data_IF_285931639017
#
_entry.id   IF_285931639017
#
_cell.length_a   1.000
_cell.length_b   1.000
_cell.length_c   1.000
_cell.angle_alpha   90.00
_cell.angle_beta   90.00
_cell.angle_gamma   90.00
#
_symmetry.space_group_name_H-M   'P 1'
#
loop_
_entity.id
_entity.type
_entity.pdbx_description
1 polymer ?
#
# COMPACT_ATOMS: atom_id res chain seq x y z
N UNK A 1 3.63 -1.18 27.37
CA UNK A 1 4.23 -0.35 26.63
C UNK A 1 6.04 -0.46 27.43
N UNK A 2 6.81 -0.92 27.10
CA UNK A 2 8.64 -1.11 27.90
C UNK A 2 9.09 0.29 28.35
N UNK A 3 9.47 0.76 29.24
CA UNK A 3 10.27 1.15 29.84
C UNK A 3 11.13 2.09 28.13
N UNK A 4 11.98 1.23 27.62
CA UNK A 4 12.99 1.61 26.62
C UNK A 4 11.70 2.38 26.01
N UNK A 5 10.83 1.82 25.23
CA UNK A 5 10.06 2.22 24.40
C UNK A 5 9.08 3.43 24.50
N UNK A 6 8.63 3.64 25.61
CA UNK A 6 8.66 5.13 26.30
C UNK A 6 9.79 6.19 26.56
N UNK A 7 10.49 6.09 26.90
CA UNK A 7 11.61 6.58 26.19
C UNK A 7 11.67 6.78 24.97
N UNK A 8 11.95 6.23 24.04
CA UNK A 8 12.37 6.52 22.85
C UNK A 8 11.45 7.24 21.97
N UNK A 9 9.70 7.29 22.51
CA UNK A 9 8.99 8.06 22.42
C UNK A 9 8.95 9.29 22.66
N UNK A 10 9.21 9.45 23.95
CA UNK A 10 9.74 10.75 24.48
C UNK A 10 10.96 11.29 23.78
N UNK A 11 11.90 10.71 23.04
CA UNK A 11 13.04 11.27 22.73
C UNK A 11 12.54 11.83 21.17
N UNK A 12 11.62 11.29 20.57
CA UNK A 12 10.97 11.28 19.44
C UNK A 12 10.38 12.69 19.22
N UNK A 13 9.25 13.12 20.51
CA UNK A 13 8.46 14.23 20.33
C UNK A 13 9.20 14.89 20.73
N UNK A 14 10.57 15.10 21.61
CA UNK A 14 11.54 16.30 21.76
C UNK A 14 11.92 16.49 20.38
N UNK A 15 12.73 15.63 19.74
CA UNK A 15 13.50 15.54 18.32
C UNK A 15 12.57 16.37 17.46
N UNK A 16 11.08 15.68 17.57
CA UNK A 16 10.16 16.65 16.35
C UNK A 16 9.53 18.30 16.85
N UNK A 17 9.58 18.36 18.07
CA UNK A 17 9.46 19.58 18.65
C UNK A 17 10.29 20.77 18.36
N UNK A 18 11.95 20.18 18.17
CA UNK A 18 12.88 21.00 17.53
C UNK A 18 12.89 21.15 15.79
N UNK A 19 12.59 19.63 15.18
CA UNK A 19 12.79 20.05 13.94
C UNK A 19 11.33 21.05 13.56
N UNK A 20 9.99 21.24 14.14
CA UNK A 20 8.77 22.24 13.80
C UNK A 20 9.60 23.44 13.96
N UNK A 21 10.53 23.93 14.71
CA UNK A 21 10.90 25.15 14.94
C UNK A 21 11.60 25.44 13.33
N UNK A 22 12.52 25.00 12.93
CA UNK A 22 12.52 25.41 12.06
C UNK A 22 13.30 24.32 10.90
N UNK A 23 12.86 23.28 10.49
CA UNK A 23 12.78 22.54 9.53
C UNK A 23 13.54 22.28 8.80
N UNK A 24 14.38 23.53 7.56
CA UNK A 24 15.42 23.57 6.84
C UNK A 24 16.75 23.31 8.00
N UNK A 25 16.94 24.13 8.76
CA UNK A 25 18.15 24.01 9.61
C UNK A 25 18.18 22.70 10.43
N UNK A 26 17.27 22.36 11.24
CA UNK A 26 16.88 21.08 12.48
C UNK A 26 17.07 19.73 11.65
N UNK A 27 17.03 19.64 10.41
CA UNK A 27 16.87 18.21 9.89
C UNK A 27 17.82 18.00 9.90
N UNK A 28 18.93 18.67 9.67
CA UNK A 28 20.09 18.20 9.20
C UNK A 28 21.26 17.68 11.12
N UNK A 29 20.77 18.81 11.31
CA UNK A 29 20.94 18.98 13.16
C UNK A 29 20.55 17.22 13.62
N UNK A 30 19.21 17.23 13.58
CA UNK A 30 18.69 16.13 14.10
C UNK A 30 19.20 14.79 13.39
N UNK A 31 19.66 14.96 12.44
CA UNK A 31 19.75 13.41 11.16
C UNK A 31 21.60 13.40 11.95
N UNK A 32 22.08 14.23 12.63
CA UNK A 32 23.58 14.15 13.32
C UNK A 32 23.37 13.88 15.03
N UNK A 33 22.23 14.18 15.21
CA UNK A 33 22.14 13.60 16.16
C UNK A 33 21.75 11.55 16.30
N UNK A 34 20.94 11.34 15.67
CA UNK A 34 20.47 10.02 15.19
C UNK A 34 21.78 9.10 14.75
N UNK A 35 22.61 9.83 14.02
CA UNK A 35 23.96 8.99 13.80
C UNK A 35 25.11 8.68 14.83
N UNK A 36 24.89 9.43 16.40
CA UNK A 36 25.37 9.70 17.18
C UNK A 36 24.88 9.05 17.92
N UNK A 37 23.60 8.22 18.42
CA UNK A 37 22.83 7.23 18.81
C UNK A 37 22.53 6.06 18.40
N UNK A 38 22.82 6.20 17.07
CA UNK A 38 22.34 4.87 16.60
C UNK A 38 23.38 3.90 16.77
N UNK A 39 24.45 4.62 16.23
CA UNK A 39 26.47 4.01 16.06
C UNK A 39 26.69 3.08 14.85
N UNK A 40 26.96 2.41 14.79
CA UNK A 40 27.82 1.48 13.42
C UNK A 40 27.68 0.00 13.36
N UNK A 41 26.43 -0.55 14.18
CA UNK A 41 25.79 -1.54 14.18
C UNK A 41 24.95 -1.83 12.73
N UNK A 42 24.85 -3.28 12.37
CA UNK A 42 24.02 -3.16 11.13
C UNK A 42 22.57 -3.27 11.50
N UNK A 43 22.41 -3.19 12.95
CA UNK A 43 20.85 -3.06 13.17
C UNK A 43 20.45 -1.08 13.29
N UNK A 44 21.69 -0.50 12.78
CA UNK A 44 21.56 1.21 13.10
C UNK A 44 21.51 1.21 11.44
N UNK A 45 20.69 0.49 10.66
CA UNK A 45 20.39 1.23 9.37
C UNK A 45 21.53 2.55 8.44
N UNK A 46 23.09 1.99 8.69
CA UNK A 46 23.98 2.99 7.94
C UNK A 46 23.85 3.17 6.50
N UNK A 47 23.07 2.47 5.99
CA UNK A 47 23.56 2.85 4.13
C UNK A 47 22.28 3.88 4.22
N UNK A 48 20.74 3.87 4.89
CA UNK A 48 19.46 4.47 4.95
C UNK A 48 19.88 5.99 5.47
N UNK A 49 20.55 5.61 6.76
CA UNK A 49 20.86 7.42 7.27
C UNK A 49 21.77 7.61 6.77
N UNK A 50 23.03 7.35 5.87
CA UNK A 50 23.20 8.37 4.35
C UNK A 50 23.26 8.37 3.29
N UNK A 51 22.24 8.06 2.97
CA UNK A 51 21.05 8.25 2.24
C UNK A 51 19.85 9.16 2.21
N UNK A 52 19.63 9.55 3.41
CA UNK A 52 18.52 10.52 4.17
C UNK A 52 19.62 11.73 4.53
N UNK A 53 21.05 11.49 4.93
CA UNK A 53 21.72 12.70 5.04
C UNK A 53 22.25 13.06 3.39
N UNK A 54 21.85 12.56 2.69
CA UNK A 54 22.56 13.36 1.48
C UNK A 54 21.27 13.83 0.10
N UNK A 55 20.37 13.51 1.09
CA UNK A 55 18.92 14.13 0.44
C UNK A 55 19.00 15.60 1.39
N UNK A 56 19.03 15.10 2.93
CA UNK A 56 19.31 16.50 3.29
C UNK A 56 20.13 17.78 3.20
N UNK A 57 21.51 17.36 2.57
CA UNK A 57 22.31 18.09 2.28
C UNK A 57 22.50 19.07 1.00
N UNK A 58 20.74 18.59 -0.30
CA UNK A 58 20.80 18.84 -1.32
C UNK A 58 19.42 19.83 -1.09
N UNK A 59 19.45 20.99 -0.70
CA UNK A 59 18.04 21.60 -1.20
C UNK A 59 17.38 21.69 -2.43
N UNK A 60 18.18 21.21 -3.84
CA UNK A 60 17.40 20.77 -5.16
C UNK A 60 17.21 20.01 -4.65
N UNK A 61 17.16 18.58 -4.58
CA UNK A 61 16.94 17.55 -4.50
C UNK A 61 15.14 17.13 -4.51
N UNK A 62 14.58 16.50 -5.35
CA UNK A 62 13.06 16.35 -5.18
C UNK A 62 12.57 15.60 -3.98
N UNK A 63 12.76 15.05 -3.65
CA UNK A 63 13.05 14.30 -2.03
C UNK A 63 13.54 15.37 -0.69
N UNK A 64 14.27 15.92 -0.89
CA UNK A 64 14.53 17.10 0.19
C UNK A 64 13.18 17.87 0.21
N UNK A 65 12.59 18.47 -0.93
CA UNK A 65 11.74 19.26 -1.18
C UNK A 65 10.01 18.76 -0.85
N UNK A 66 9.91 17.35 -1.11
CA UNK A 66 9.10 16.88 -0.55
C UNK A 66 9.17 16.26 0.82
N UNK A 67 9.77 15.92 1.84
CA UNK A 67 10.34 16.28 2.93
C UNK A 67 9.71 17.87 3.71
N UNK A 68 10.23 19.12 3.10
CA UNK A 68 10.01 20.12 3.18
C UNK A 68 8.52 20.37 3.17
N UNK A 69 8.15 20.26 2.11
CA UNK A 69 6.44 20.39 1.62
C UNK A 69 5.65 20.23 3.00
N UNK A 70 6.07 18.40 3.07
CA UNK A 70 5.24 17.62 4.35
C UNK A 70 5.34 18.42 5.58
N UNK A 71 6.65 18.67 5.95
CA UNK A 71 7.17 19.09 7.45
C UNK A 71 6.01 21.00 7.35
N UNK A 72 5.80 21.56 6.17
CA UNK A 72 4.94 22.73 6.23
C UNK A 72 4.06 22.83 6.23
N UNK A 73 2.96 22.07 5.12
CA UNK A 73 2.11 21.80 4.98
C UNK A 73 0.74 20.85 5.54
N UNK A 74 1.25 20.07 6.67
CA UNK A 74 0.77 19.21 7.23
C UNK A 74 0.64 19.92 8.56
N UNK A 75 -0.63 19.62 9.17
CA UNK A 75 -0.48 19.57 10.63
C UNK A 75 -0.12 19.04 11.59
N UNK A 76 0.83 19.93 12.17
CA UNK A 76 1.67 19.25 13.48
C UNK A 76 1.37 18.11 14.05
N UNK A 77 0.29 17.96 14.61
CA UNK A 77 -0.24 16.79 15.53
C UNK A 77 -0.42 15.59 14.86
N UNK A 78 -0.86 16.22 13.51
CA UNK A 78 -1.40 14.88 12.84
C UNK A 78 -0.04 13.89 12.27
N UNK A 79 0.94 14.87 11.56
CA UNK A 79 2.26 14.91 11.36
C UNK A 79 3.20 13.97 12.68
N UNK A 80 2.84 14.56 13.82
CA UNK A 80 3.76 13.67 14.83
C UNK A 80 3.09 12.38 15.31
N UNK A 81 1.80 11.85 15.20
CA UNK A 81 0.97 11.11 15.27
C UNK A 81 1.70 10.09 13.78
N UNK A 82 1.53 10.66 12.95
CA UNK A 82 1.86 9.52 11.77
C UNK A 82 3.31 9.23 12.04
N UNK A 83 4.28 10.39 12.55
CA UNK A 83 5.83 9.61 12.58
C UNK A 83 6.06 8.90 13.62
N UNK A 84 4.99 9.07 14.71
CA UNK A 84 5.01 7.75 16.05
C UNK A 84 4.78 6.55 15.13
N UNK A 85 3.58 6.70 14.58
CA UNK A 85 2.90 5.26 13.92
C UNK A 85 3.48 4.88 12.89
N UNK A 86 3.97 5.28 12.27
CA UNK A 86 4.37 4.97 11.42
C UNK A 86 6.04 4.23 11.43
N UNK A 87 6.90 5.62 11.66
CA UNK A 87 8.41 4.96 11.84
C UNK A 87 8.54 4.53 13.41
N UNK A 88 7.88 4.81 14.69
CA UNK A 88 8.45 4.56 15.50
C UNK A 88 7.53 3.00 15.90
N UNK A 89 6.11 3.07 15.64
CA UNK A 89 5.27 1.84 16.11
C UNK A 89 5.57 1.09 15.19
N UNK A 90 5.25 0.98 13.97
CA UNK A 90 5.36 -0.18 12.55
C UNK A 90 6.53 -0.52 12.17
N UNK A 91 7.71 0.17 12.18
CA UNK A 91 9.14 0.08 11.77
C UNK A 91 9.98 -0.05 12.78
N UNK A 92 10.26 0.47 14.18
CA UNK A 92 11.47 0.38 15.17
C UNK A 92 10.62 -0.67 16.24
N UNK A 93 9.75 -0.76 16.31
CA UNK A 93 8.49 -1.51 17.53
C UNK A 93 8.31 -2.74 16.94
N UNK A 94 7.71 -2.93 15.64
CA UNK A 94 6.81 -3.70 15.41
C UNK A 94 7.97 -4.41 14.77
N UNK A 95 8.47 -4.59 13.31
CA UNK A 95 9.44 -4.80 12.75
C UNK A 95 10.47 -6.53 13.39
N UNK A 96 10.83 -5.93 14.52
CA UNK A 96 11.87 -6.79 15.40
C UNK A 96 10.36 -7.77 15.81
N UNK A 97 9.53 -7.35 16.39
CA UNK A 97 8.33 -8.40 16.89
C UNK A 97 7.95 -9.26 15.79
N UNK A 98 7.56 -9.01 14.61
CA UNK A 98 7.18 -9.22 13.36
C UNK A 98 8.15 -10.57 13.35
N UNK A 99 9.64 -10.24 13.10
CA UNK A 99 10.81 -11.26 12.75
C UNK A 99 11.31 -12.57 14.19
N UNK A 100 10.66 -11.63 14.95
CA UNK A 100 10.63 -12.80 16.70
C UNK A 100 9.13 -13.57 16.12
N UNK A 101 8.06 -13.03 15.75
CA UNK A 101 7.26 -13.77 15.16
C UNK A 101 7.61 -14.90 13.81
N UNK A 102 7.96 -14.62 13.12
CA UNK A 102 8.43 -15.35 11.38
C UNK A 102 9.03 -16.75 12.33
N UNK A 103 10.13 -16.38 12.66
CA UNK A 103 10.98 -17.50 13.47
C UNK A 103 10.24 -18.55 14.58
N UNK A 104 9.60 -17.74 15.43
CA UNK A 104 8.82 -19.30 16.56
C UNK A 104 7.81 -20.18 15.58
N UNK A 105 7.10 -19.49 14.56
CA UNK A 105 5.96 -20.23 14.14
C UNK A 105 6.51 -20.72 12.63
N UNK A 106 7.40 -20.25 12.23
CA UNK A 106 7.43 -20.39 10.55
C UNK A 106 6.93 -20.18 9.77
N UNK A 107 6.02 -18.86 9.87
CA UNK A 107 5.55 -18.18 8.60
C UNK A 107 5.62 -17.50 8.59
N UNK A 108 5.14 -16.59 7.40
CA UNK A 108 4.79 -14.94 7.31
C UNK A 108 4.21 -14.22 8.24
N UNK A 109 4.67 -13.38 8.47
CA UNK A 109 4.37 -11.73 9.64
C UNK A 109 3.77 -10.76 8.35
N UNK A 110 2.80 -10.10 8.27
CA UNK A 110 2.33 -9.11 7.45
C UNK A 110 3.07 -7.49 8.27
N UNK A 111 3.58 -6.81 7.74
CA UNK A 111 3.76 -5.46 8.10
C UNK A 111 2.47 -4.52 8.12
N UNK A 112 1.79 -5.15 7.17
CA UNK A 112 0.52 -4.47 7.13
C UNK A 112 -1.19 -5.26 6.85
N UNK A 113 -2.16 -5.05 7.16
CA UNK A 113 -3.23 -5.76 7.01
C UNK A 113 -4.05 -4.94 6.07
N UNK A 114 -4.41 -5.44 5.14
CA UNK A 114 -5.09 -5.07 4.26
C UNK A 114 -6.51 -5.23 4.89
N UNK A 115 -8.09 -4.57 5.15
CA UNK A 115 -9.26 -4.53 5.57
C UNK A 115 -10.18 -4.01 4.58
N UNK A 116 -11.48 -4.96 4.30
CA UNK A 116 -12.59 -4.69 3.95
C UNK A 116 -13.46 -4.46 4.60
N UNK A 117 -13.88 -2.95 5.13
CA UNK A 117 -14.78 -2.95 6.31
C UNK A 117 -16.24 -3.03 5.60
N UNK A 118 -16.44 -2.88 4.56
CA UNK A 118 -17.75 -3.55 3.49
C UNK A 118 -17.99 -3.36 2.12
N UNK A 119 -18.41 -4.41 1.62
CA UNK A 119 -18.57 -4.85 0.09
C UNK A 119 -19.44 -3.05 -0.93
N UNK A 120 -19.98 -2.84 0.45
CA UNK A 120 -20.82 -1.80 -0.49
C UNK A 120 -19.97 -0.41 -0.90
N UNK A 121 -20.34 -0.06 -2.25
CA UNK A 121 -19.81 1.51 -2.87
C UNK A 121 -21.17 1.86 -3.42
N UNK A 122 -20.62 3.27 -3.38
CA UNK A 122 -21.07 4.30 -4.20
C UNK A 122 -20.85 4.62 -5.46
N UNK A 123 -19.94 3.56 -6.17
CA UNK A 123 -19.65 3.83 -7.35
C UNK A 123 -19.64 2.54 -8.21
N UNK A 124 -19.52 2.54 -10.14
CA UNK A 124 -19.55 1.30 -10.35
C UNK A 124 -19.05 1.26 -11.58
N UNK A 125 -17.13 1.34 -10.66
CA UNK A 125 -16.21 1.52 -11.62
C UNK A 125 -15.52 0.33 -12.49
N UNK A 126 -15.73 0.64 -13.92
CA UNK A 126 -15.37 -0.17 -15.16
C UNK A 126 -14.26 -1.28 -14.86
N UNK A 127 -13.81 -2.68 -14.74
CA UNK A 127 -13.42 -3.14 -14.12
C UNK A 127 -12.55 -3.42 -12.84
N UNK A 128 -13.71 -3.40 -11.74
CA UNK A 128 -13.67 -3.04 -10.54
C UNK A 128 -13.03 -4.57 -10.02
N UNK A 129 -12.04 -4.30 -9.61
CA UNK A 129 -11.44 -6.05 -8.82
C UNK A 129 -12.87 -6.42 -7.86
N UNK A 130 -13.19 -5.48 -7.08
CA UNK A 130 -14.08 -5.81 -5.61
C UNK A 130 -15.75 -6.10 -6.24
N UNK A 131 -16.36 -5.71 -7.86
CA UNK A 131 -16.98 -6.18 -8.21
C UNK A 131 -18.05 -7.47 -7.28
N UNK A 132 -17.34 -8.23 -7.52
CA UNK A 132 -17.65 -9.75 -7.51
C UNK A 132 -18.23 -10.22 -5.94
N UNK A 133 -17.71 -8.99 -5.05
CA UNK A 133 -17.95 -9.48 -3.51
C UNK A 133 -19.80 -9.05 -3.33
N UNK A 134 -20.39 -8.21 -4.03
CA UNK A 134 -21.45 -7.98 -4.00
C UNK A 134 -21.67 -6.28 -3.20
N UNK A 135 -22.81 -6.26 -2.54
CA UNK A 135 -22.65 -5.27 -1.41
C UNK A 135 -23.40 -4.88 -0.52
N UNK A 136 -23.33 -6.16 0.19
CA UNK A 136 -23.92 -6.27 1.59
C UNK A 136 -23.11 -6.80 2.43
N UNK A 137 -22.11 -7.16 2.22
CA UNK A 137 -21.21 -7.90 2.95
C UNK A 137 -20.32 -6.69 4.01
N UNK A 138 -20.36 -6.86 5.75
CA UNK A 138 -19.26 -6.06 6.32
C UNK A 138 -18.88 -7.03 7.54
N UNK A 139 -17.48 -6.63 7.56
CA UNK A 139 -17.20 -6.74 8.78
C UNK A 139 -17.60 -5.81 9.86
N UNK A 140 -17.92 -6.52 11.28
CA UNK A 140 -18.28 -5.35 11.98
C UNK A 140 -17.30 -5.09 12.73
N UNK A 141 -17.94 -4.19 13.70
CA UNK A 141 -16.49 -3.23 14.33
C UNK A 141 -15.44 -3.66 15.50
N UNK A 142 -16.37 -4.83 15.59
CA UNK A 142 -15.64 -6.13 16.95
C UNK A 142 -15.06 -6.62 16.13
N UNK A 143 -15.16 -7.13 15.14
CA UNK A 143 -14.18 -7.90 14.05
C UNK A 143 -13.18 -7.15 13.81
N UNK A 144 -12.93 -6.14 12.94
CA UNK A 144 -12.32 -4.91 13.08
C UNK A 144 -11.34 -4.80 13.77
N UNK A 145 -11.69 -4.87 14.94
CA UNK A 145 -11.30 -4.80 16.34
C UNK A 145 -10.34 -6.07 16.86
N UNK A 146 -10.93 -6.70 16.72
CA UNK A 146 -10.33 -8.26 16.70
C UNK A 146 -9.27 -8.25 15.82
N UNK A 147 -8.97 -8.16 14.90
CA UNK A 147 -7.88 -7.97 13.70
C UNK A 147 -6.64 -7.28 14.23
N UNK A 148 -7.23 -5.91 14.62
CA UNK A 148 -6.52 -5.07 15.07
C UNK A 148 -5.42 -5.15 16.38
N UNK A 149 -6.40 -5.67 17.10
CA UNK A 149 -5.59 -6.00 18.30
C UNK A 149 -4.72 -7.23 18.32
N UNK A 150 -5.14 -8.60 17.74
CA UNK A 150 -4.32 -9.27 17.13
C UNK A 150 -2.89 -9.01 16.38
N UNK A 151 -3.04 -8.45 15.35
CA UNK A 151 -2.45 -7.86 14.68
C UNK A 151 -1.21 -6.87 15.66
N UNK A 152 -1.08 -6.33 16.14
CA UNK A 152 -0.67 -5.72 17.47
C UNK A 152 0.28 -6.65 18.11
N UNK A 153 -0.14 -7.56 18.84
CA UNK A 153 0.49 -8.81 19.35
C UNK A 153 1.33 -9.37 18.54
N UNK A 154 1.24 -9.42 17.35
CA UNK A 154 2.65 -9.94 16.61
C UNK A 154 3.14 -8.83 15.83
N UNK A 155 3.27 -7.42 16.43
CA UNK A 155 3.64 -6.14 15.86
C UNK A 155 3.21 -5.51 14.63
N UNK A 156 1.86 -5.74 14.29
CA UNK A 156 1.34 -5.10 13.10
C UNK A 156 1.12 -3.65 13.71
N UNK A 157 0.98 -2.54 12.96
CA UNK A 157 0.93 -1.27 13.35
C UNK A 157 0.21 -0.47 12.29
N UNK A 158 0.06 -1.03 10.89
CA UNK A 158 -0.27 -0.24 9.71
C UNK A 158 -1.44 -1.40 9.24
N UNK A 159 -2.36 -0.67 9.05
CA UNK A 159 -4.09 -0.87 8.26
C UNK A 159 -4.43 -0.44 7.18
N UNK A 160 -5.09 -1.26 6.46
CA UNK A 160 -5.33 -0.39 4.96
C UNK A 160 -6.68 -0.76 5.06
N UNK A 161 -7.45 0.26 4.48
CA UNK A 161 -8.92 -0.11 4.28
C UNK A 161 -9.01 0.52 3.09
N UNK A 162 -9.64 -0.59 2.18
CA UNK A 162 -10.29 -1.14 0.96
C UNK A 162 -11.84 -1.34 0.78
N UNK A 163 -12.09 -2.80 -0.24
CA UNK A 163 -13.19 -2.99 -0.33
C UNK A 163 -14.37 -2.05 -1.61
N UNK A 164 -15.09 -1.93 -0.90
CA UNK A 164 -16.24 -1.06 -1.67
C UNK A 164 -15.70 0.03 -1.70
N UNK A 165 -16.51 1.22 -0.96
CA UNK A 165 -16.33 2.49 -0.42
C UNK A 165 -16.08 2.38 0.81
N UNK A 166 -14.99 2.29 1.63
CA UNK A 166 -14.52 2.48 3.02
C UNK A 166 -15.30 3.25 3.62
N UNK A 167 -15.68 4.63 3.03
CA UNK A 167 -16.15 5.60 3.74
C UNK A 167 -17.70 5.40 3.82
N UNK A 168 -18.39 4.50 3.29
CA UNK A 168 -19.55 4.22 3.77
C UNK A 168 -20.02 3.92 5.24
N UNK A 169 -18.96 3.42 5.64
CA UNK A 169 -18.34 3.19 7.03
C UNK A 169 -17.94 4.37 7.92
N UNK A 170 -17.21 5.41 7.56
CA UNK A 170 -16.79 6.74 7.93
C UNK A 170 -16.69 6.59 10.01
N UNK A 171 -17.93 6.53 10.32
CA UNK A 171 -18.46 6.55 11.46
C UNK A 171 -17.10 5.68 12.55
N UNK A 172 -17.19 4.29 12.03
CA UNK A 172 -16.68 3.13 12.80
C UNK A 172 -15.32 3.34 12.10
N UNK A 173 -14.80 3.68 11.18
CA UNK A 173 -13.61 3.60 10.59
C UNK A 173 -12.51 4.97 11.87
N UNK A 174 -13.57 6.11 11.81
CA UNK A 174 -12.72 6.78 13.04
C UNK A 174 -13.09 6.48 14.01
N UNK A 175 -14.07 5.56 14.79
CA UNK A 175 -13.80 5.24 16.19
C UNK A 175 -12.91 3.73 16.48
N UNK A 176 -12.32 3.49 15.14
CA UNK A 176 -11.40 2.50 15.23
C UNK A 176 -10.06 3.45 15.16
N UNK A 177 -10.00 4.41 14.54
CA UNK A 177 -8.43 5.18 14.61
C UNK A 177 -8.20 5.95 15.90
N UNK A 178 -9.60 6.25 16.99
CA UNK A 178 -9.52 6.73 18.52
C UNK A 178 -8.93 5.06 18.81
N UNK A 179 -9.76 4.40 18.85
CA UNK A 179 -9.54 3.29 19.80
C UNK A 179 -7.85 2.92 20.05
N UNK A 180 -7.37 3.06 18.31
CA UNK A 180 -5.82 2.30 18.53
C UNK A 180 -5.14 3.46 17.32
N UNK A 181 -5.14 4.34 18.37
CA UNK A 181 -4.38 5.20 18.66
C UNK A 181 -3.25 5.72 18.16
N UNK A 182 -2.47 4.11 18.54
CA UNK A 182 -1.28 4.19 18.56
C UNK A 182 -0.91 3.39 17.04
N UNK A 183 -2.11 2.59 15.90
CA UNK A 183 -1.97 2.42 14.45
C UNK A 183 -1.63 3.27 13.86
N UNK A 184 -1.23 3.11 12.27
CA UNK A 184 -1.56 4.27 10.99
C UNK A 184 -2.78 3.43 10.53
N UNK A 185 -3.55 4.23 9.96
CA UNK A 185 -4.29 3.80 9.04
C UNK A 185 -4.41 4.14 7.76
N UNK A 186 -4.70 3.90 6.93
CA UNK A 186 -4.60 4.41 5.11
C UNK A 186 -5.53 3.63 4.58
N UNK A 187 -6.78 4.33 3.57
CA UNK A 187 -7.61 4.41 3.38
C UNK A 187 -7.32 4.27 1.58
N UNK A 188 -7.68 3.14 1.23
CA UNK A 188 -7.87 3.39 -0.49
C UNK A 188 -9.00 3.89 -0.72
N UNK A 189 -10.11 4.93 -1.13
CA UNK A 189 -11.32 5.63 -1.10
C UNK A 189 -11.18 6.49 -2.62
N UNK A 190 -12.69 6.41 -2.94
CA UNK A 190 -12.71 6.86 -4.26
C UNK A 190 -13.36 8.53 -3.92
N UNK A 191 -13.06 9.11 -2.51
CA UNK A 191 -13.37 10.18 -2.04
C UNK A 191 -14.42 11.03 -2.17
N UNK A 192 -15.23 10.50 -2.65
CA UNK A 192 -16.40 11.59 -3.28
C UNK A 192 -17.60 11.74 -1.61
N UNK A 193 -16.80 10.78 -0.56
CA UNK A 193 -17.99 11.29 0.77
C UNK A 193 -16.90 12.08 1.70
N UNK A 194 -15.80 12.23 1.23
CA UNK A 194 -14.96 13.38 2.00
C UNK A 194 -15.65 14.73 2.02
N UNK A 195 -16.14 15.14 2.89
CA UNK A 195 -16.74 16.65 3.78
C UNK A 195 -15.93 17.29 4.96
N UNK A 196 -16.33 18.12 5.30
CA UNK A 196 -15.93 19.50 5.89
C UNK A 196 -15.94 18.61 7.51
N UNK A 197 -16.88 17.64 7.46
CA UNK A 197 -17.16 17.25 9.14
C UNK A 197 -16.25 16.09 9.06
N UNK A 198 -15.87 15.15 8.41
CA UNK A 198 -15.45 14.44 7.78
C UNK A 198 -13.67 14.75 8.23
N UNK A 199 -13.14 15.29 7.51
CA UNK A 199 -11.80 16.04 7.51
C UNK A 199 -11.58 16.71 9.05
N UNK A 200 -12.43 17.48 9.66
CA UNK A 200 -12.44 17.56 11.05
C UNK A 200 -12.15 16.39 11.70
N UNK A 201 -13.01 14.80 11.64
CA UNK A 201 -12.64 14.05 12.54
C UNK A 201 -11.24 13.34 11.86
N UNK A 202 -10.86 13.23 11.07
CA UNK A 202 -9.33 12.87 10.61
C UNK A 202 -8.70 13.85 11.67
N UNK A 203 -8.37 15.16 11.62
CA UNK A 203 -7.74 16.29 12.92
C UNK A 203 -7.80 15.43 13.75
N UNK A 204 -9.26 15.19 14.46
CA UNK A 204 -9.36 14.71 15.83
C UNK A 204 -8.51 13.65 15.89
N UNK A 205 -8.51 12.74 15.24
CA UNK A 205 -7.89 11.15 15.48
C UNK A 205 -6.65 11.43 15.25
N UNK A 206 -6.18 11.79 14.08
CA UNK A 206 -4.71 12.49 13.59
C UNK A 206 -4.09 10.81 12.95
N UNK A 207 -4.01 9.99 13.11
CA UNK A 207 -3.99 8.60 12.38
C UNK A 207 -4.80 7.99 11.08
N UNK A 208 -5.29 8.73 10.52
CA UNK A 208 -6.05 7.99 9.33
C UNK A 208 -5.55 9.47 7.93
N UNK A 209 -5.24 8.53 6.71
CA UNK A 209 -4.58 9.14 5.63
C UNK A 209 -5.28 8.36 4.47
N UNK A 210 -5.92 9.50 3.79
CA UNK A 210 -6.53 8.49 2.39
C UNK A 210 -5.44 8.38 1.47
N UNK A 211 -5.65 7.80 0.51
CA UNK A 211 -5.07 7.41 -0.39
C UNK A 211 -5.95 7.78 -1.52
N UNK A 212 -6.37 8.01 -2.57
CA UNK A 212 -7.25 8.81 -3.69
C UNK A 212 -7.18 8.58 -4.47
N UNK A 213 -8.58 7.54 -4.70
CA UNK A 213 -8.26 6.93 -6.63
C UNK A 213 -9.02 7.82 -7.37
N UNK A 214 -7.82 8.17 -8.84
CA UNK A 214 -7.96 8.83 -9.28
C UNK A 214 -7.38 7.73 -10.68
N UNK A 215 -7.75 8.53 -12.34
CA UNK A 215 -7.68 7.58 -13.23
C UNK A 215 -6.64 8.79 -14.26
N UNK A 216 -5.96 9.99 -13.81
CA UNK A 216 -5.59 10.66 -14.90
C UNK A 216 -6.65 12.24 -14.61
N UNK A 217 -6.83 13.10 -15.74
CA UNK A 217 -7.26 14.56 -15.78
C UNK A 217 -8.76 13.56 -15.88
N UNK A 218 -10.01 14.19 -15.88
CA UNK A 218 -11.25 14.14 -15.84
C UNK A 218 -12.16 13.75 -17.24
N UNK A 219 -11.40 12.94 -18.45
CA UNK A 219 -12.18 12.31 -19.42
C UNK A 219 -11.58 10.73 -18.85
N UNK A 220 -10.45 10.46 -18.20
CA UNK A 220 -9.90 9.46 -17.95
C UNK A 220 -10.61 8.69 -16.41
N UNK A 221 -10.58 9.91 -15.78
CA UNK A 221 -11.31 9.83 -14.41
C UNK A 221 -13.16 9.11 -14.58
N UNK A 222 -13.19 10.09 -14.83
CA UNK A 222 -15.19 10.14 -15.73
C UNK A 222 -14.90 9.13 -16.44
N UNK A 223 -14.67 8.73 -17.11
CA UNK A 223 -14.45 7.54 -18.43
C UNK A 223 -14.33 5.90 -17.22
N UNK A 224 -13.70 5.83 -16.50
CA UNK A 224 -13.83 4.87 -15.57
C UNK A 224 -14.98 4.83 -14.76
N UNK A 225 -15.19 5.81 -13.66
CA UNK A 225 -15.61 5.77 -12.40
C UNK A 225 -16.92 6.52 -12.37
N UNK A 226 -17.73 6.76 -13.53
CA UNK A 226 -18.77 7.67 -13.59
C UNK A 226 -18.11 9.17 -13.79
N UNK A 227 -19.43 10.05 -14.43
CA UNK A 227 -19.76 10.77 -14.61
C UNK A 227 -19.50 11.92 -13.34
N UNK A 228 -18.46 12.98 -13.19
CA UNK A 228 -18.69 14.15 -12.33
C UNK A 228 -18.04 13.15 -10.92
N UNK A 229 -17.00 12.22 -11.26
CA UNK A 229 -16.39 11.87 -10.25
C UNK A 229 -15.35 12.56 -9.82
N UNK A 230 -14.63 13.07 -11.36
CA UNK A 230 -13.10 14.03 -10.85
C UNK A 230 -13.40 15.13 -9.83
N UNK A 231 -14.52 15.83 -10.07
CA UNK A 231 -14.96 17.16 -9.72
C UNK A 231 -15.20 16.76 -8.29
N UNK A 232 -15.49 15.49 -7.87
CA UNK A 232 -16.09 15.35 -6.31
C UNK A 232 -14.61 15.05 -6.08
N UNK A 233 -13.59 14.44 -6.58
CA UNK A 233 -12.35 14.02 -6.06
C UNK A 233 -11.61 15.17 -6.16
N UNK A 234 -11.52 16.26 -6.73
CA UNK A 234 -10.79 17.72 -6.79
C UNK A 234 -11.07 18.29 -5.40
N UNK A 235 -12.82 18.48 -5.33
CA UNK A 235 -13.23 19.26 -3.97
C UNK A 235 -13.01 18.04 -2.92
N UNK A 236 -12.57 17.15 -2.45
CA UNK A 236 -12.34 16.39 -1.83
C UNK A 236 -11.01 16.72 -1.51
N UNK A 237 -10.02 16.47 -2.12
CA UNK A 237 -8.49 17.32 -2.23
C UNK A 237 -8.59 18.62 -1.60
N UNK A 238 -9.25 19.85 -2.37
CA UNK A 238 -9.20 20.95 -2.04
C UNK A 238 -9.69 21.34 -0.30
N UNK A 239 -10.58 20.32 0.18
CA UNK A 239 -11.01 20.39 1.87
C UNK A 239 -9.70 20.01 2.72
N UNK A 240 -9.28 18.64 2.34
CA UNK A 240 -8.05 18.29 2.73
C UNK A 240 -6.82 18.86 2.87
N UNK A 241 -6.22 19.39 1.64
CA UNK A 241 -5.47 20.56 1.50
C UNK A 241 -6.00 22.08 2.48
N UNK A 242 -6.87 22.65 2.37
CA UNK A 242 -7.19 23.55 3.32
C UNK A 242 -7.10 23.33 4.59
N UNK A 243 -7.46 22.05 5.05
CA UNK A 243 -7.00 21.44 6.30
C UNK A 243 -5.41 21.11 7.08
N UNK A 244 -4.84 21.39 6.03
CA UNK A 244 -3.34 20.42 6.39
C UNK A 244 -3.60 19.10 6.40
N UNK A 245 -4.88 18.11 5.96
CA UNK A 245 -4.13 16.99 5.97
C UNK A 245 -3.76 16.25 5.01
N UNK A 246 -2.87 15.22 5.15
CA UNK A 246 -2.08 14.52 4.11
C UNK A 246 -2.72 13.46 3.80
N UNK A 247 -2.45 13.52 1.96
CA UNK A 247 -3.12 12.38 1.36
C UNK A 247 -2.03 12.18 0.61
N UNK A 248 -2.06 10.99 -0.69
CA UNK A 248 -1.79 10.22 -1.32
C UNK A 248 -3.03 9.98 -2.48
N UNK A 249 -2.13 9.07 -3.45
CA UNK A 249 -3.19 8.58 -4.71
C UNK A 249 -2.95 7.49 -4.88
N UNK A 250 -4.00 7.08 -5.78
CA UNK A 250 -4.07 5.21 -5.98
C UNK A 250 -4.60 5.42 -7.58
N UNK A 251 -3.54 5.40 -7.85
CA UNK A 251 -3.75 5.62 -9.58
C UNK A 251 -3.84 4.03 -10.46
N UNK A 252 -4.93 3.39 -10.54
CA UNK A 252 -4.50 2.21 -11.93
C UNK A 252 -4.45 2.43 -13.41
N UNK A 253 -3.44 2.31 -13.56
CA UNK A 253 -3.26 2.13 -15.14
C UNK A 253 -3.79 1.31 -16.14
N UNK A 254 -4.18 1.94 -17.03
CA UNK A 254 -4.97 0.52 -18.18
C UNK A 254 -4.23 1.06 -19.46
N UNK A 255 -4.68 0.06 -19.97
CA UNK A 255 -4.60 0.22 -21.77
C UNK A 255 -4.67 1.59 -22.23
N UNK A 256 -6.00 2.17 -21.76
CA UNK A 256 -6.59 3.06 -22.15
C UNK A 256 -6.46 4.95 -21.45
N UNK A 257 -5.72 4.40 -20.48
CA UNK A 257 -5.48 6.04 -19.81
C UNK A 257 -4.15 6.42 -19.17
N UNK A 258 -3.33 5.47 -19.99
CA UNK A 258 -1.51 6.07 -19.77
C UNK A 258 -1.20 7.35 -20.30
N UNK A 259 -1.84 8.24 -21.18
CA UNK A 259 -1.36 9.36 -21.74
C UNK A 259 -1.40 10.30 -20.64
N UNK A 260 -2.96 10.28 -19.98
CA UNK A 260 -2.88 11.26 -18.65
C UNK A 260 -2.47 10.62 -17.74
N UNK A 261 -2.64 9.45 -17.10
CA UNK A 261 -2.56 9.31 -15.38
C UNK A 261 -0.77 9.30 -15.80
N UNK A 262 -0.03 9.20 -16.51
CA UNK A 262 1.40 9.23 -16.59
C UNK A 262 1.80 10.65 -17.07
N UNK A 263 1.03 11.59 -17.45
CA UNK A 263 1.64 12.45 -17.74
C UNK A 263 2.16 14.08 -16.94
N UNK A 264 3.59 14.43 -16.97
CA UNK A 264 3.80 15.21 -16.14
C UNK A 264 3.42 16.12 -15.30
N UNK A 265 2.55 16.86 -16.48
CA UNK A 265 1.24 18.01 -16.01
C UNK A 265 0.09 17.12 -15.20
N UNK A 266 -0.12 15.86 -14.92
CA UNK A 266 -1.43 15.14 -14.45
C UNK A 266 -0.43 15.62 -12.90
N UNK A 267 0.72 15.12 -12.79
CA UNK A 267 1.30 14.67 -11.12
C UNK A 267 2.03 15.91 -10.91
N UNK A 268 2.03 17.23 -11.68
CA UNK A 268 2.53 18.49 -11.33
C UNK A 268 1.62 19.03 -10.81
N UNK A 269 -0.16 18.81 -11.22
CA UNK A 269 -1.24 19.03 -10.75
C UNK A 269 -1.41 18.90 -9.52
N UNK A 270 -1.51 17.38 -9.03
CA UNK A 270 -1.66 16.30 -8.35
C UNK A 270 -0.58 16.76 -6.92
N UNK A 271 0.61 17.19 -7.62
CA UNK A 271 1.53 17.98 -5.91
C UNK A 271 1.13 19.16 -5.65
N UNK A 272 1.01 19.83 -6.59
CA UNK A 272 -0.14 21.74 -6.46
C UNK A 272 -1.06 21.33 -5.50
N UNK A 273 -1.89 20.55 -5.75
CA UNK A 273 -3.48 19.81 -4.94
C UNK A 273 -2.62 19.20 -3.32
N UNK A 274 -1.61 18.89 -3.96
CA UNK A 274 -1.45 18.57 -2.27
C UNK A 274 -1.11 17.15 -1.80
N UNK A 275 -0.90 16.16 -2.72
CA UNK A 275 -0.56 15.05 -2.59
C UNK A 275 0.64 14.65 -2.57
N UNK A 276 0.97 13.75 -1.49
CA UNK A 276 2.49 13.27 -1.01
C UNK A 276 3.05 12.16 -1.56
N UNK A 277 2.11 11.43 -1.70
CA UNK A 277 2.57 10.01 -2.16
C UNK A 277 1.37 9.65 -3.32
N UNK A 278 1.96 8.41 -4.39
CA UNK A 278 1.32 7.88 -5.40
C UNK A 278 1.29 6.60 -5.46
N UNK A 279 0.58 5.68 -5.32
CA UNK A 279 0.16 5.00 -5.87
C UNK A 279 -0.40 3.81 -6.95
N UNK A 280 0.67 3.61 -7.77
CA UNK A 280 0.55 2.93 -9.07
C UNK A 280 0.35 1.89 -8.98
N UNK A 281 -1.16 1.21 -9.60
CA UNK A 281 -1.29 -0.50 -9.39
C UNK A 281 -1.16 -0.81 -11.38
N UNK A 282 -0.99 -1.60 -11.73
CA UNK A 282 -1.41 -1.96 -12.77
C UNK A 282 -2.64 -2.93 -12.95
N UNK A 283 -3.39 -2.73 -14.01
CA UNK A 283 -4.98 -3.21 -13.80
C UNK A 283 -5.02 -4.83 -13.56
N UNK A 284 -5.97 -5.31 -13.48
CA UNK A 284 -5.70 -6.11 -12.31
C UNK A 284 -7.05 -7.42 -12.94
N UNK A 285 -7.39 -8.51 -14.06
CA UNK A 285 -8.46 -8.83 -14.59
C UNK A 285 -9.06 -9.75 -13.31
N UNK A 286 -9.75 -9.74 -12.45
CA UNK A 286 -10.28 -10.24 -11.43
C UNK A 286 -11.57 -10.48 -11.62
N UNK A 287 -12.44 -11.23 -11.35
CA UNK A 287 -13.70 -11.30 -11.56
C UNK A 287 -14.27 -11.80 -12.53
N UNK A 288 -15.34 -12.21 -12.79
CA UNK A 288 -15.81 -12.77 -14.04
C UNK A 288 -16.42 -11.82 -14.97
N UNK A 289 -16.39 -10.45 -14.30
CA UNK A 289 -16.67 -8.80 -15.30
C UNK A 289 -15.91 -8.53 -15.36
N UNK A 290 -14.34 -8.89 -15.45
CA UNK A 290 -13.07 -8.32 -15.58
C UNK A 290 -13.07 -8.23 -17.09
N UNK A 291 -12.40 -6.84 -17.63
CA UNK A 291 -12.02 -6.55 -19.10
C UNK A 291 -10.98 -6.59 -19.48
N UNK A 292 -10.10 -7.66 -19.91
CA UNK A 292 -8.97 -7.81 -20.18
C UNK A 292 -8.40 -6.96 -21.18
N UNK A 293 -9.26 -6.87 -21.96
CA UNK A 293 -8.74 -5.20 -22.67
C UNK A 293 -8.35 -4.13 -22.22
N UNK A 294 -8.57 -3.39 -20.95
CA UNK A 294 -7.99 -2.79 -19.87
C UNK A 294 -6.51 -3.35 -19.66
N UNK A 295 -5.59 -4.38 -19.84
CA UNK A 295 -4.20 -4.64 -19.65
C UNK A 295 -3.55 -3.67 -20.39
N UNK A 296 -2.53 -3.34 -20.06
CA UNK A 296 -1.55 -2.57 -20.65
C UNK A 296 -0.57 -3.84 -21.35
N UNK A 297 -0.37 -3.90 -22.34
CA UNK A 297 0.83 -4.45 -23.53
C UNK A 297 1.91 -4.28 -22.76
N UNK A 298 2.98 -4.60 -22.98
CA UNK A 298 4.09 -4.93 -23.07
C UNK A 298 5.00 -3.62 -22.87
N UNK A 299 4.69 -3.07 -24.06
CA UNK A 299 5.56 -1.74 -24.37
C UNK A 299 4.92 -0.46 -23.60
N UNK A 300 4.02 -0.59 -23.26
CA UNK A 300 2.58 0.25 -22.11
C UNK A 300 3.64 -0.11 -20.68
N UNK A 301 3.51 -0.87 -20.56
CA UNK A 301 4.15 -1.68 -19.16
C UNK A 301 5.83 -1.17 -19.11
N UNK A 302 6.54 -1.30 -19.99
CA UNK A 302 7.55 -0.82 -19.83
C UNK A 302 7.78 0.51 -19.99
N UNK A 303 6.88 1.23 -20.84
CA UNK A 303 6.46 2.87 -20.49
C UNK A 303 6.35 2.90 -19.26
N UNK A 304 5.34 2.76 -18.82
CA UNK A 304 5.68 3.26 -17.14
C UNK A 304 6.44 2.43 -16.22
N UNK A 305 7.09 1.97 -16.47
CA UNK A 305 8.11 1.83 -15.46
C UNK A 305 9.25 2.20 -15.24
N UNK A 306 9.76 2.80 -16.47
CA UNK A 306 10.51 4.22 -16.72
C UNK A 306 9.93 5.36 -16.37
N UNK A 307 9.00 5.70 -16.84
CA UNK A 307 7.97 6.88 -16.02
C UNK A 307 8.08 6.77 -14.81
N UNK A 308 7.85 5.74 -14.22
CA UNK A 308 7.67 6.27 -12.86
C UNK A 308 9.03 6.23 -11.91
N UNK A 309 9.94 5.24 -12.63
CA UNK A 309 11.12 5.93 -12.01
C UNK A 309 11.46 7.24 -12.36
N UNK A 310 11.55 7.58 -13.38
CA UNK A 310 11.69 9.20 -13.62
C UNK A 310 11.27 9.92 -12.93
N UNK A 311 9.45 10.35 -12.68
CA UNK A 311 8.32 11.02 -11.88
C UNK A 311 9.35 10.76 -10.64
N UNK A 312 10.01 9.28 -9.52
CA UNK A 312 10.74 9.79 -9.04
C UNK A 312 12.15 10.02 -8.37
N UNK A 313 12.65 10.62 -9.70
CA UNK A 313 13.97 10.80 -9.80
C UNK A 313 13.70 12.48 -9.98
N UNK A 314 12.36 13.21 -10.58
CA UNK A 314 12.30 14.95 -10.57
C UNK A 314 11.46 15.15 -9.93
N UNK A 315 10.19 14.49 -9.63
CA UNK A 315 9.16 14.83 -9.04
C UNK A 315 8.97 15.13 -7.28
N UNK A 316 8.51 16.11 -6.57
CA UNK A 316 8.62 16.12 -5.13
C UNK A 316 7.24 15.15 -4.43
N UNK A 317 7.20 13.99 -5.22
CA UNK A 317 6.30 13.20 -4.42
C UNK A 317 6.89 11.76 -4.19
N UNK A 318 6.24 10.86 -3.49
CA UNK A 318 7.19 9.33 -3.13
C UNK A 318 6.16 8.58 -4.25
N UNK A 319 6.68 8.01 -5.29
CA UNK A 319 5.53 7.21 -6.47
C UNK A 319 6.14 5.82 -5.75
N UNK A 320 5.08 5.41 -5.93
CA UNK A 320 5.18 3.56 -6.03
C UNK A 320 4.89 2.74 -6.95
N UNK A 321 5.49 1.65 -7.38
CA UNK A 321 4.59 0.91 -9.01
C UNK A 321 4.40 -0.36 -7.86
N UNK A 322 3.42 -0.66 -7.70
CA UNK A 322 3.27 -2.24 -7.04
C UNK A 322 3.80 -3.41 -7.65
N UNK A 323 3.30 -3.37 -9.08
CA UNK A 323 3.47 -4.71 -9.84
C UNK A 323 5.19 -4.33 -10.57
N UNK A 324 5.61 -3.31 -10.70
CA UNK A 324 7.44 -3.38 -11.25
C UNK A 324 8.75 -2.74 -10.20
N UNK A 325 7.99 -2.68 -9.16
CA UNK A 325 8.85 -2.18 -7.91
C UNK A 325 9.45 -3.64 -7.21
N UNK A 326 8.57 -4.64 -7.19
CA UNK A 326 9.40 -6.49 -7.24
C UNK A 326 10.57 -6.17 -7.20
N UNK A 327 11.63 -5.76 -8.05
CA UNK A 327 13.45 -6.28 -7.88
C UNK A 327 13.83 -4.68 -5.97
N UNK A 328 12.97 -3.68 -5.94
CA UNK A 328 13.31 -3.57 -4.54
C UNK A 328 12.92 -3.92 -3.05
N UNK A 329 11.76 -5.51 -3.71
CA UNK A 329 10.98 -5.55 -2.09
C UNK A 329 11.69 -7.50 -2.54
N UNK A 330 12.33 -7.77 -3.23
CA UNK A 330 12.61 -9.43 -3.54
C UNK A 330 11.30 -10.03 -3.92
N UNK A 331 10.40 -9.71 -4.94
CA UNK A 331 9.53 -10.18 -5.64
C UNK A 331 8.42 -9.73 -4.86
N UNK A 332 7.46 -11.27 -4.93
CA UNK A 332 5.91 -11.16 -4.20
C UNK A 332 5.59 -10.67 -2.69
N UNK A 333 4.78 -9.39 -2.41
CA UNK A 333 4.80 -9.69 -0.88
C UNK A 333 3.71 -9.69 -0.73
N UNK A 334 2.59 -11.05 -1.40
CA UNK A 334 1.03 -10.84 -0.63
C UNK A 334 1.82 -12.30 -0.03
N UNK A 335 0.53 -12.95 0.57
CA UNK A 335 0.72 -13.95 1.42
C UNK A 335 1.21 -13.97 2.91
N UNK A 336 1.07 -12.56 3.42
CA UNK A 336 1.46 -12.32 4.76
C UNK A 336 2.67 -12.02 4.69
N UNK A 337 3.39 -12.30 3.75
CA UNK A 337 5.15 -11.64 3.77
C UNK A 337 5.44 -10.00 3.75
N UNK A 338 4.53 -9.01 3.65
CA UNK A 338 4.56 -7.90 3.46
C UNK A 338 2.84 -7.45 3.99
N UNK A 339 1.77 -7.89 3.81
CA UNK A 339 0.42 -7.56 3.35
C UNK A 339 -0.20 -9.12 3.64
N UNK A 340 -1.47 -9.18 4.07
CA UNK A 340 -2.82 -10.24 3.57
C UNK A 340 -3.94 -8.91 3.19
N UNK A 341 -5.07 -9.77 2.62
CA UNK A 341 -6.38 -9.19 2.56
C UNK A 341 -7.20 -9.69 3.30
N UNK A 342 -8.25 -9.19 4.21
CA UNK A 342 -9.20 -9.95 4.74
C UNK A 342 -10.57 -9.12 3.93
N UNK A 343 -11.42 -9.81 3.43
CA UNK A 343 -12.21 -9.32 2.58
C UNK A 343 -13.63 -8.91 3.73
N UNK A 344 -14.63 -8.55 3.42
CA UNK A 344 -15.92 -8.18 4.14
C UNK A 344 -16.83 -9.41 4.68
N UNK A 345 -16.40 -10.77 3.94
CA UNK A 345 -17.48 -11.97 4.52
C UNK A 345 -16.37 -12.76 5.50
N UNK A 346 -15.08 -11.46 6.08
CA UNK A 346 -14.27 -12.23 6.99
C UNK A 346 -12.78 -13.47 6.24
N UNK A 347 -12.93 -13.50 4.74
CA UNK A 347 -12.18 -14.45 4.27
C UNK A 347 -10.91 -14.11 4.16
N UNK A 348 -9.99 -14.87 4.45
CA UNK A 348 -8.28 -14.40 4.53
C UNK A 348 -7.95 -14.83 2.54
N UNK A 349 -7.97 -13.52 2.07
CA UNK A 349 -6.92 -13.86 0.88
C UNK A 349 -5.48 -13.77 0.71
N UNK A 350 -4.69 -14.12 0.61
CA UNK A 350 -3.25 -14.30 0.31
C UNK A 350 -2.51 -12.29 -0.41
N UNK A 351 -3.72 -11.85 -1.14
CA UNK A 351 -3.46 -10.36 -2.49
C UNK A 351 -5.32 -10.03 -2.05
N UNK A 352 -5.44 -8.70 -2.53
CA UNK A 352 -6.22 -7.85 -2.83
C UNK A 352 -6.91 -8.52 -4.26
N UNK A 353 -6.25 -8.73 -5.04
CA UNK A 353 -6.13 -9.27 -6.40
C UNK A 353 -6.19 -11.17 -6.34
N UNK A 354 -6.08 -11.75 -5.84
CA UNK A 354 -6.63 -13.48 -5.51
C UNK A 354 -7.19 -13.44 -4.58
N UNK A 355 -8.49 -13.88 -5.39
CA UNK A 355 -10.10 -14.12 -4.95
C UNK A 355 -9.91 -15.54 -4.62
N UNK A 356 -9.15 -16.15 -3.57
CA UNK A 356 -8.89 -17.72 -3.00
C UNK A 356 -8.49 -17.99 -2.04
N UNK A 357 -9.04 -18.75 -0.84
CA UNK A 357 -8.64 -18.59 0.51
C UNK A 357 -9.31 -20.11 1.20
N UNK A 358 -8.98 -20.52 2.04
CA UNK A 358 -9.26 -21.73 2.77
C UNK A 358 -9.32 -21.34 4.20
N UNK A 359 -9.47 -20.03 4.40
CA UNK A 359 -9.00 -19.07 6.17
C UNK A 359 -10.06 -18.50 6.18
N UNK A 360 -10.92 -18.42 7.19
CA UNK A 360 -11.72 -17.04 7.81
C UNK A 360 -11.56 -16.46 9.02
N UNK A 361 -11.71 -15.29 9.33
CA UNK A 361 -10.77 -14.98 10.52
C UNK A 361 -12.01 -14.78 11.46
N UNK A 362 -13.77 -15.24 11.16
CA UNK A 362 -14.41 -15.28 12.03
C UNK A 362 -14.29 -16.78 12.59
N UNK A 363 -13.90 -17.98 11.87
CA UNK A 363 -13.00 -18.83 12.18
C UNK A 363 -12.39 -19.58 13.01
N UNK A 364 -11.34 -18.30 12.62
CA UNK A 364 -9.89 -18.66 13.68
C UNK A 364 -9.23 -17.52 14.02
N UNK A 365 -7.83 -17.71 14.43
CA UNK A 365 -6.84 -16.34 15.05
C UNK A 365 -6.09 -16.25 13.59
N UNK A 366 -5.99 -14.75 13.68
CA UNK A 366 -4.84 -14.34 12.62
C UNK A 366 -3.86 -14.75 12.65
N UNK A 367 -2.88 -15.33 13.46
CA UNK A 367 -1.97 -16.54 13.70
C UNK A 367 -2.84 -18.05 12.69
N UNK A 368 -3.24 -18.34 12.97
CA UNK A 368 -4.03 -19.11 12.47
C UNK A 368 -4.21 -19.72 10.88
N UNK A 369 -4.66 -18.26 10.35
CA UNK A 369 -4.93 -17.44 9.16
C UNK A 369 -3.47 -17.68 8.53
N UNK A 370 -2.35 -17.30 9.47
CA UNK A 370 -0.92 -16.97 8.66
C UNK A 370 -0.31 -18.27 8.19
N UNK A 371 -0.54 -19.34 8.91
CA UNK A 371 -0.73 -20.88 9.11
C UNK A 371 -1.25 -21.94 8.31
N UNK A 372 -2.46 -21.11 7.52
CA UNK A 372 -3.34 -21.97 6.77
C UNK A 372 -2.85 -22.69 4.87
N UNK A 373 -3.27 -23.49 4.78
CA UNK A 373 -2.47 -24.10 3.57
C UNK A 373 -1.83 -23.42 2.64
N UNK A 374 -2.91 -21.93 2.40
CA UNK A 374 -2.70 -20.96 0.94
C UNK A 374 -1.50 -20.25 1.77
N UNK A 375 -1.88 -19.82 2.46
CA UNK A 375 -0.53 -18.86 3.53
C UNK A 375 0.97 -19.67 3.36
N UNK A 376 0.70 -20.69 3.84
CA UNK A 376 2.10 -21.34 3.97
C UNK A 376 2.54 -21.68 2.31
N UNK A 377 1.65 -22.19 1.43
CA UNK A 377 2.15 -22.49 -0.08
C UNK A 377 2.98 -21.11 -0.35
N UNK A 378 2.30 -19.49 -0.24
CA UNK A 378 3.06 -18.40 -0.38
C UNK A 378 4.37 -18.22 0.68
N UNK A 379 4.67 -18.57 1.78
CA UNK A 379 5.46 -18.49 2.56
C UNK A 379 6.60 -19.63 2.04
N UNK A 380 6.57 -20.99 1.52
CA UNK A 380 7.18 -21.75 0.60
C UNK A 380 7.59 -21.43 -0.15
N UNK A 381 7.03 -20.95 -1.53
CA UNK A 381 7.10 -20.95 -2.98
C UNK A 381 7.17 -19.44 -2.76
N UNK A 382 7.47 -18.48 -2.09
CA UNK A 382 8.07 -16.80 -2.56
C UNK A 382 9.50 -16.92 -2.86
N UNK A 383 10.47 -16.22 -3.79
CA UNK A 383 9.61 -15.69 -4.82
C UNK A 383 9.59 -16.60 -5.84
N UNK A 384 8.49 -16.78 -6.80
CA UNK A 384 7.96 -17.51 -7.38
C UNK A 384 8.70 -17.03 -8.63
N UNK A 385 9.58 -16.16 -8.56
CA UNK A 385 9.87 -16.06 -9.99
C UNK A 385 11.31 -15.45 -9.79
N UNK A 386 12.60 -15.72 -10.03
CA UNK A 386 13.95 -15.07 -9.83
C UNK A 386 14.28 -14.14 -10.52
N UNK A 387 13.18 -13.59 -11.71
CA UNK A 387 13.20 -12.30 -12.29
C UNK A 387 11.97 -11.60 -11.68
N UNK A 388 12.66 -10.63 -10.44
CA UNK A 388 11.64 -9.87 -9.73
C UNK A 388 10.59 -8.68 -10.53
N UNK A 389 10.67 -8.66 -11.68
CA UNK A 389 9.65 -7.73 -12.45
C UNK A 389 8.66 -8.75 -13.17
N UNK A 390 8.59 -9.81 -12.67
CA UNK A 390 7.39 -10.85 -12.93
C UNK A 390 6.90 -11.80 -11.37
N UNK A 391 6.99 -10.80 -10.30
CA UNK A 391 6.32 -11.14 -9.08
C UNK A 391 5.49 -11.84 -8.65
N UNK A 392 4.19 -11.67 -9.68
CA UNK A 392 2.90 -12.18 -9.19
C UNK A 392 3.05 -13.75 -10.00
N UNK A 393 2.08 -14.11 -8.75
CA UNK A 393 1.75 -15.59 -9.26
C UNK A 393 0.39 -16.09 -10.02
N UNK A 394 -0.47 -14.91 -10.18
CA UNK A 394 -1.27 -14.71 -10.77
C UNK A 394 -0.81 -14.21 -12.40
N UNK A 395 -0.74 -13.28 -12.39
CA UNK A 395 -0.87 -12.10 -13.98
C UNK A 395 0.71 -12.21 -14.49
N UNK A 396 1.63 -13.30 -13.71
CA UNK A 396 3.08 -13.48 -14.60
C UNK A 396 3.67 -14.62 -14.88
N UNK A 397 2.67 -15.61 -13.09
CA UNK A 397 3.18 -16.65 -13.11
C UNK A 397 1.54 -17.69 -13.07
N UNK A 398 0.94 -17.05 -13.77
CA UNK A 398 -0.54 -18.49 -13.83
C UNK A 398 -0.51 -19.42 -13.64
N UNK A 399 0.62 -20.52 -13.65
CA UNK A 399 0.02 -21.64 -13.57
C UNK A 399 0.99 -22.22 -11.99
N UNK A 400 1.97 -20.79 -11.18
CA UNK A 400 1.63 -21.03 -10.03
C UNK A 400 0.50 -20.72 -9.33
N UNK A 401 -0.39 -19.86 -9.47
CA UNK A 401 -1.20 -19.90 -8.91
C UNK A 401 -2.36 -21.00 -8.69
N UNK A 402 -2.52 -21.20 -10.24
CA UNK A 402 -3.61 -22.51 -10.37
C UNK A 402 -3.20 -23.87 -9.91
N UNK A 403 -1.54 -24.15 -9.59
CA UNK A 403 -1.21 -25.00 -8.73
C UNK A 403 -0.92 -25.08 -7.08
N UNK A 404 -1.12 -23.68 -6.62
CA UNK A 404 -1.23 -23.45 -4.98
C UNK A 404 -2.70 -23.52 -4.71
N UNK A 405 -3.61 -22.94 -5.79
CA UNK A 405 -5.21 -23.14 -5.29
C UNK A 405 -5.79 -24.82 -5.16
N UNK A 406 -5.50 -25.67 -6.40
CA UNK A 406 -5.12 -26.98 -6.37
C UNK A 406 -5.04 -27.58 -5.07
N UNK A 407 -3.70 -27.29 -4.81
CA UNK A 407 -2.99 -28.05 -4.27
C UNK A 407 -3.62 -27.91 -2.20
N UNK A 408 -3.97 -26.52 -2.16
CA UNK A 408 -4.36 -26.54 -0.74
C UNK A 408 -6.10 -26.61 -0.93
N UNK A 409 -7.10 -26.78 -1.61
CA UNK A 409 -8.10 -26.55 -1.74
C UNK A 409 -8.54 -25.51 -1.11
N UNK A 410 -8.25 -24.32 -1.68
CA UNK A 410 -8.65 -23.23 -1.60
C UNK A 410 -10.13 -22.84 -2.82
N UNK A 411 -10.85 -22.12 -1.97
CA UNK A 411 -11.87 -21.53 -3.38
C UNK A 411 -12.26 -20.84 -3.29
N UNK A 412 -13.23 -19.97 -4.12
CA UNK A 412 -13.64 -18.67 -4.74
C UNK A 412 -14.18 -18.38 -3.63
N UNK A 413 -13.88 -16.78 -3.59
CA UNK A 413 -14.32 -15.81 -2.08
C UNK A 413 -15.32 -14.74 -2.89
N UNK A 414 -15.17 -14.82 -4.31
CA UNK A 414 -16.02 -14.01 -4.96
C UNK A 414 -17.49 -14.89 -5.10
N UNK A 415 -18.11 -14.45 -3.76
CA UNK A 415 -19.35 -14.44 -3.65
C UNK A 415 -20.80 -14.61 -4.40
N UNK A 416 -20.62 -13.41 -5.58
CA UNK A 416 -21.90 -13.23 -6.20
C UNK A 416 -21.67 -13.93 -7.71
N UNK A 417 -20.45 -13.82 -8.01
CA UNK A 417 -19.81 -15.13 -9.25
C UNK A 417 -18.94 -15.54 -9.07
N UNK A 418 -18.39 -16.91 -8.39
CA UNK A 418 -17.28 -17.68 -8.46
C UNK A 418 -16.84 -18.19 -9.39
N UNK A 419 -15.15 -17.15 -9.44
CA UNK A 419 -14.51 -17.55 -10.43
C UNK A 419 -13.54 -18.88 -10.30
N UNK A 420 -13.73 -19.60 -11.46
CA UNK A 420 -12.55 -20.92 -11.21
C UNK A 420 -11.52 -20.37 -11.65
N UNK A 421 -10.41 -20.51 -10.81
CA UNK A 421 -8.88 -20.68 -11.05
C UNK A 421 -8.14 -20.84 -12.38
N UNK A 422 -8.95 -21.83 -12.75
CA UNK A 422 -8.29 -22.07 -14.72
C UNK A 422 -9.00 -20.77 -15.51
N UNK A 423 -10.03 -20.61 -15.33
CA UNK A 423 -10.58 -19.27 -16.29
C UNK A 423 -10.04 -17.84 -15.55
N UNK A 424 -9.59 -17.67 -14.29
CA UNK A 424 -8.60 -16.57 -13.82
C UNK A 424 -7.22 -16.90 -14.78
N UNK A 425 -6.38 -17.69 -14.37
CA UNK A 425 -5.53 -18.11 -15.10
C UNK A 425 -5.60 -17.87 -16.78
N UNK A 426 -6.38 -18.23 -17.39
CA UNK A 426 -6.54 -18.49 -18.95
C UNK A 426 -6.81 -16.76 -19.11
N UNK A 427 -7.13 -16.03 -18.64
CA UNK A 427 -6.80 -14.64 -18.71
C UNK A 427 -5.83 -14.03 -18.97
N UNK A 428 -4.76 -14.57 -17.78
CA UNK A 428 -3.38 -14.15 -18.06
C UNK A 428 -2.25 -14.62 -18.63
N UNK A 429 -2.35 -15.73 -19.03
CA UNK A 429 -1.65 -16.50 -19.82
C UNK A 429 -0.63 -15.65 -21.04
N UNK A 430 -1.37 -15.61 -21.96
CA UNK A 430 -0.95 -14.67 -23.08
C UNK A 430 -0.02 -13.64 -22.48
N UNK A 431 -0.75 -12.51 -21.47
CA UNK A 431 0.15 -11.30 -20.74
C UNK A 431 1.46 -12.00 -20.28
N UNK A 432 1.49 -13.21 -19.49
CA UNK A 432 2.36 -13.38 -19.06
C UNK A 432 3.41 -14.08 -19.97
N UNK A 433 3.20 -14.26 -20.87
CA UNK A 433 3.96 -14.95 -22.11
C UNK A 433 4.80 -14.07 -22.92
N UNK A 434 3.94 -12.77 -23.28
CA UNK A 434 3.99 -11.51 -23.58
C UNK A 434 4.83 -10.54 -22.75
N UNK A 435 4.97 -10.97 -21.54
CA UNK A 435 5.44 -9.71 -20.89
C UNK A 435 7.08 -10.18 -20.28
N UNK A 436 7.19 -11.55 -20.73
CA UNK A 436 8.28 -12.39 -20.70
C UNK A 436 9.86 -11.76 -20.95
N UNK A 437 9.96 -11.61 -22.12
CA UNK A 437 10.79 -10.66 -23.11
C UNK A 437 11.03 -9.24 -22.35
N UNK A 438 10.19 -8.80 -22.75
CA UNK A 438 10.74 -6.96 -22.03
C UNK A 438 10.91 -7.21 -20.27
N UNK A 439 10.41 -8.13 -19.67
CA UNK A 439 10.92 -8.40 -18.20
C UNK A 439 12.20 -8.63 -17.68
N UNK A 440 12.88 -9.96 -19.06
CA UNK A 440 13.97 -10.23 -18.72
C UNK A 440 14.87 -9.65 -19.51
N UNK A 441 14.73 -8.21 -19.89
CA UNK A 441 15.72 -7.41 -20.79
C UNK A 441 15.87 -6.12 -19.51
N UNK A 442 14.74 -5.68 -18.90
CA UNK A 442 14.95 -4.89 -17.96
C UNK A 442 15.64 -5.20 -16.87
N UNK A 443 15.03 -6.61 -16.25
CA UNK A 443 15.75 -7.23 -14.99
C UNK A 443 17.92 -7.18 -15.44
N UNK A 444 17.98 -7.44 -16.48
CA UNK A 444 19.45 -7.72 -16.54
C UNK A 444 20.17 -6.81 -16.80
N UNK A 445 19.45 -5.64 -16.68
CA UNK A 445 19.77 -4.29 -17.00
C UNK A 445 19.69 -3.22 -15.14
N UNK A 446 18.76 -4.46 -14.51
CA UNK A 446 18.59 -3.70 -12.99
C UNK A 446 19.82 -4.03 -11.96
N UNK A 447 19.67 -2.80 -10.89
CA UNK A 447 20.58 -2.61 -9.84
C UNK A 447 20.34 -4.14 -8.95
N UNK A 448 19.01 -4.54 -8.68
CA UNK A 448 18.74 -5.47 -8.03
C UNK A 448 19.58 -6.51 -8.35
N UNK A 449 19.52 -6.91 -9.93
CA UNK A 449 20.33 -8.12 -10.31
C UNK A 449 21.92 -8.32 -10.42
N UNK A 450 22.39 -7.04 -10.15
CA UNK A 450 23.91 -6.77 -10.00
C UNK A 450 24.23 -7.30 -8.57
N UNK A 451 23.28 -6.64 -7.67
CA UNK A 451 23.30 -7.23 -6.41
C UNK A 451 23.21 -8.01 -5.95
N UNK A 452 22.70 -8.70 -5.82
CA UNK A 452 22.32 -10.58 -6.03
C UNK A 452 23.54 -11.34 -6.37
N UNK A 453 24.19 -11.09 -7.50
CA UNK A 453 25.01 -11.58 -8.33
C UNK A 453 26.95 -11.21 -7.82
N UNK A 454 26.56 -10.24 -6.88
CA UNK A 454 27.96 -9.53 -5.97
C UNK A 454 28.05 -10.74 -4.57
N UNK A 455 26.90 -10.88 -4.20
CA UNK A 455 26.42 -11.47 -2.82
C UNK A 455 26.59 -12.61 -3.14
N UNK A 456 26.58 -13.28 -4.11
CA UNK A 456 26.87 -15.21 -4.33
C UNK A 456 28.16 -15.46 -4.92
#
# INVERSE_FOLDING_TARGET
MSFANQLKKATLHTAFGYLEKNPEENALKLMSWVDKLAGDGPDSFPVQRAAVRQVLEDPQNNMYQLVMNILKETDSEVMKATFENFFLNANIIGWPKQEEYRKKYNCNIPWAILLDPTSACNLHCTGCWAAEYGNKLNLTFDEIDSIITQGKEMGVYMYIYTGGEPLVRKKDLIALCEKHSDCQFLSFTNATLIDEAFANEMLRVKNFIPAISVEGFESATDGRRGNGTYQKVIKAMAILKEKHLPFGLSCCYTSQNLDSISSYEFIDQMIQWGARFVWYFHYMPVGNDAVPELLPNPEQREFMYHRIRDIRATKPIFAMDFQNDGEYVGGCIAGGRRYLHINANGDCDPCVFIHYSNANIREMSLLDVLRSPIFMSYHDGQPFNDNHLRPCPMLENPEKLREIVKATGAHSTDLQSPETVDHLCDKCEAYAKNWTHTATELWSCSCAKKKGEAEK
#
